data_IF_217138885208
#
_entry.id   IF_217138885208
#
_cell.length_a   1.000
_cell.length_b   1.000
_cell.length_c   1.000
_cell.angle_alpha   90.00
_cell.angle_beta   90.00
_cell.angle_gamma   90.00
#
_symmetry.space_group_name_H-M   'P 1'
#
loop_
_entity.id
_entity.type
_entity.pdbx_description
1 polymer ?
#
# COMPACT_ATOMS: atom_id res chain seq x y z
N UNK A 1 -7.21 4.81 -15.77
CA UNK A 1 -7.87 5.86 -14.73
C UNK A 1 -7.91 4.96 -13.51
N UNK A 2 -8.49 4.04 -13.51
CA UNK A 2 -8.94 3.25 -12.00
C UNK A 2 -7.76 2.55 -11.27
N UNK A 3 -6.95 2.82 -11.92
CA UNK A 3 -6.01 1.72 -11.13
C UNK A 3 -5.06 3.31 -10.47
N UNK A 4 -4.68 4.21 -10.76
CA UNK A 4 -4.17 5.39 -9.85
C UNK A 4 -4.78 5.58 -8.86
N UNK A 5 -6.01 5.91 -9.27
CA UNK A 5 -7.16 6.52 -8.11
C UNK A 5 -7.04 5.46 -7.13
N UNK A 6 -7.04 4.42 -7.57
CA UNK A 6 -6.76 3.16 -6.04
C UNK A 6 -5.53 2.91 -5.41
N UNK A 7 -4.68 3.18 -6.24
CA UNK A 7 -3.07 3.42 -5.53
C UNK A 7 -3.32 4.17 -4.48
N UNK A 8 -3.60 5.88 -5.02
CA UNK A 8 -3.54 6.87 -4.28
C UNK A 8 -4.72 6.73 -2.99
N UNK A 9 -5.59 5.88 -2.73
CA UNK A 9 -6.47 5.07 -1.74
C UNK A 9 -5.67 4.36 -0.84
N UNK A 10 -5.25 3.37 -1.62
CA UNK A 10 -4.12 2.85 -0.85
C UNK A 10 -3.09 3.27 -0.02
N UNK A 11 -2.47 3.98 -0.54
CA UNK A 11 -1.70 4.71 -0.09
C UNK A 11 -1.58 5.63 1.20
N UNK A 12 -2.86 6.41 0.72
CA UNK A 12 -3.59 7.31 1.94
C UNK A 12 -4.28 6.37 3.10
N UNK A 13 -4.70 5.50 3.23
CA UNK A 13 -5.08 4.24 3.71
C UNK A 13 -4.06 3.79 4.63
N UNK A 14 -2.54 3.83 3.87
CA UNK A 14 -1.40 3.42 4.19
C UNK A 14 -0.57 4.10 5.71
N UNK A 15 -1.03 5.40 5.23
CA UNK A 15 -0.94 7.11 5.74
C UNK A 15 -1.88 7.22 7.24
N UNK A 16 -2.97 6.66 6.98
CA UNK A 16 -3.66 6.60 8.16
C UNK A 16 -3.47 5.20 9.13
N UNK A 17 -2.79 4.65 9.10
CA UNK A 17 -2.45 3.25 9.57
C UNK A 17 -0.85 3.31 10.16
N UNK A 18 -0.50 4.64 9.66
CA UNK A 18 0.94 5.33 10.59
C UNK A 18 2.31 4.77 9.39
N UNK A 19 1.86 4.62 8.59
CA UNK A 19 3.30 3.99 7.46
C UNK A 19 3.48 5.77 7.10
N UNK A 20 4.75 5.70 6.87
CA UNK A 20 5.56 6.63 6.18
C UNK A 20 5.94 6.30 4.90
N UNK A 21 5.42 6.99 3.82
CA UNK A 21 5.02 6.73 2.27
C UNK A 21 6.65 6.91 1.81
N UNK A 22 7.64 6.16 1.18
CA UNK A 22 8.81 6.34 0.66
C UNK A 22 8.29 6.11 -0.83
N UNK A 23 8.51 7.10 -1.55
CA UNK A 23 8.60 6.13 -3.25
C UNK A 23 9.83 7.06 -3.69
N UNK A 24 10.34 5.63 -4.01
CA UNK A 24 11.82 5.89 -4.94
C UNK A 24 12.10 5.05 -6.05
N UNK A 25 13.23 5.15 -6.60
CA UNK A 25 13.67 4.70 -7.85
C UNK A 25 14.23 3.08 -6.66
N UNK A 26 13.98 1.79 -7.10
CA UNK A 26 14.42 0.86 -6.41
C UNK A 26 14.67 0.26 -7.41
N UNK A 27 14.72 0.38 -9.13
CA UNK A 27 15.23 -0.49 -9.89
C UNK A 27 14.56 -2.01 -9.53
N UNK A 28 13.37 -2.10 -9.69
CA UNK A 28 12.30 -3.29 -9.56
C UNK A 28 12.98 -4.49 -8.20
N UNK A 29 13.72 -3.87 -6.98
CA UNK A 29 13.93 -4.35 -6.15
C UNK A 29 12.42 -4.35 -5.25
N UNK A 30 12.34 -5.30 -4.35
CA UNK A 30 11.14 -5.61 -3.72
C UNK A 30 10.95 -4.58 -2.27
N UNK A 31 10.23 -3.31 -3.11
CA UNK A 31 9.02 -2.96 -1.78
C UNK A 31 7.96 -3.29 -1.42
N UNK A 32 7.45 -2.42 -0.36
CA UNK A 32 6.64 -2.78 0.08
C UNK A 32 6.39 -2.72 1.51
N UNK A 33 6.09 -3.19 2.90
CA UNK A 33 6.23 -2.99 4.25
C UNK A 33 7.54 -3.05 4.87
N UNK A 34 8.33 -2.05 5.38
CA UNK A 34 9.21 -2.58 6.29
C UNK A 34 9.09 -1.87 7.74
N UNK A 35 9.94 -2.29 8.25
CA UNK A 35 9.48 -1.63 9.80
C UNK A 35 11.52 -1.24 10.45
N UNK A 36 11.51 0.34 10.29
CA UNK A 36 13.20 0.87 10.65
C UNK A 36 13.03 1.11 12.22
N UNK A 37 13.28 0.56 12.91
CA UNK A 37 13.51 0.84 14.51
C UNK A 37 11.83 1.11 14.86
N UNK A 38 11.27 1.58 15.58
CA UNK A 38 9.38 1.56 15.50
C UNK A 38 8.99 2.42 14.52
N UNK A 39 9.36 3.10 13.14
CA UNK A 39 8.55 3.50 12.28
C UNK A 39 8.29 2.44 10.88
N UNK A 40 7.22 2.57 10.77
CA UNK A 40 6.60 1.41 9.83
C UNK A 40 6.81 2.68 8.58
N UNK A 41 7.81 1.90 7.35
CA UNK A 41 8.16 2.26 6.43
C UNK A 41 7.51 1.65 5.46
N UNK A 42 6.43 2.44 4.16
CA UNK A 42 6.35 1.48 2.98
C UNK A 42 6.69 2.26 1.88
N UNK A 43 8.05 1.01 1.22
CA UNK A 43 8.46 1.63 0.18
C UNK A 43 7.53 1.08 -1.52
N UNK A 44 7.53 2.25 -1.74
CA UNK A 44 6.67 1.98 -3.63
C UNK A 44 8.02 2.59 -4.67
N UNK A 45 8.13 1.47 -5.56
CA UNK A 45 8.53 1.33 -6.46
C UNK A 45 8.29 1.91 -7.73
N UNK A 46 8.95 3.47 -8.09
CA UNK A 46 8.83 4.59 -9.05
C UNK A 46 8.92 3.95 -10.63
N UNK A 47 10.15 3.00 -10.72
CA UNK A 47 10.31 2.63 -11.91
C UNK A 47 9.17 1.37 -12.38
N UNK A 48 8.08 1.05 -11.42
CA UNK A 48 6.85 -0.12 -11.75
C UNK A 48 6.16 0.46 -12.25
N UNK A 49 5.04 -0.56 -12.88
CA UNK A 49 3.69 0.02 -13.12
C UNK A 49 3.21 0.47 -12.20
N UNK A 50 1.82 1.47 -12.63
CA UNK A 50 1.13 1.44 -11.45
C UNK A 50 0.14 0.25 -10.50
N UNK A 51 0.13 -0.74 -11.43
CA UNK A 51 -0.55 -2.02 -10.85
C UNK A 51 0.64 -2.78 -9.68
N UNK A 52 1.88 -2.87 -10.43
CA UNK A 52 2.52 -3.29 -9.74
C UNK A 52 2.43 -2.55 -8.25
N UNK A 53 2.61 -1.17 -8.43
CA UNK A 53 3.01 -0.21 -7.21
C UNK A 53 1.44 -0.50 -6.14
N UNK A 54 0.30 -0.44 -6.99
CA UNK A 54 -0.69 -0.67 -5.84
C UNK A 54 -0.54 -2.25 -5.45
N UNK A 55 0.29 -3.12 -6.13
CA UNK A 55 0.62 -4.43 -5.55
C UNK A 55 1.37 -4.16 -4.13
N UNK A 56 2.45 -3.75 -4.39
CA UNK A 56 3.21 -2.86 -3.08
C UNK A 56 2.63 -2.61 -1.71
N UNK A 57 1.73 -1.56 -2.15
CA UNK A 57 1.15 -0.49 -1.41
C UNK A 57 -0.39 -1.40 -0.34
N UNK A 58 -1.10 -2.81 -1.10
CA UNK A 58 -1.80 -3.36 -0.64
C UNK A 58 -1.47 -4.39 0.92
N UNK A 59 -0.06 -4.68 -0.21
CA UNK A 59 0.51 -5.77 0.77
C UNK A 59 0.95 -4.83 2.25
N UNK A 60 1.20 -3.39 2.38
CA UNK A 60 1.46 -2.35 3.47
C UNK A 60 -0.20 -2.50 4.20
N UNK A 61 -1.14 -2.53 3.48
CA UNK A 61 -2.30 -2.63 4.59
C UNK A 61 -2.78 -4.41 4.87
N UNK A 62 -2.44 -5.16 4.02
CA UNK A 62 -2.73 -6.66 4.72
C UNK A 62 -1.50 -7.02 5.84
N UNK A 63 -0.45 -6.53 5.92
CA UNK A 63 0.28 -6.24 7.25
C UNK A 63 -0.56 -6.18 8.48
N UNK A 64 -1.46 -5.27 8.57
CA UNK A 64 -2.59 -4.57 9.63
C UNK A 64 -3.65 -5.09 9.16
N UNK A 65 -4.40 -6.35 9.14
CA UNK A 65 -5.44 -6.97 9.00
C UNK A 65 -6.64 -6.02 10.03
N UNK A 66 -6.21 -6.05 11.32
CA UNK A 66 -6.97 -5.43 12.28
C UNK A 66 -7.15 -3.99 12.26
N UNK A 67 -6.24 -3.32 12.04
CA UNK A 67 -5.99 -1.40 11.88
C UNK A 67 -6.81 -1.19 10.51
N UNK A 68 -7.22 -2.28 9.36
CA UNK A 68 -7.79 -1.79 8.65
C UNK A 68 -9.54 -1.92 8.86
N UNK A 69 -9.63 -2.86 9.49
CA UNK A 69 -11.08 -2.93 10.06
C UNK A 69 -11.45 -1.86 10.81
N UNK A 70 -10.57 -1.29 11.16
CA UNK A 70 -11.32 0.35 11.66
C UNK A 70 -11.22 1.48 10.41
N UNK A 71 -10.98 1.36 9.50
CA UNK A 71 -10.82 2.38 8.76
C UNK A 71 -11.97 2.56 7.59
N UNK A 72 -12.69 3.47 7.15
CA UNK A 72 -13.59 3.75 6.29
C UNK A 72 -12.72 3.59 4.75
N UNK A 73 -12.36 1.90 4.59
CA UNK A 73 -11.92 2.21 2.85
C UNK A 73 -13.52 2.32 1.80
N UNK A 74 -13.05 2.34 0.93
CA UNK A 74 -13.86 2.32 -0.51
C UNK A 74 -14.02 0.83 -0.86
N UNK A 75 -15.41 0.84 -0.90
CA UNK A 75 -15.45 -0.80 -1.75
C UNK A 75 -14.81 -1.36 -2.57
N UNK A 76 -14.51 -0.64 -3.49
CA UNK A 76 -13.35 -1.09 -4.34
C UNK A 76 -12.02 -1.49 -3.66
N UNK A 77 -11.51 -0.82 -3.34
CA UNK A 77 -10.73 -1.00 -2.61
C UNK A 77 -10.36 -2.53 -1.48
N UNK A 78 -11.75 -2.70 -0.81
CA UNK A 78 -11.87 -3.71 -0.03
C UNK A 78 -11.86 -5.07 -0.62
N UNK A 79 -12.70 -4.87 -1.94
CA UNK A 79 -12.77 -5.96 -2.91
C UNK A 79 -11.38 -6.72 -3.50
N UNK A 80 -10.41 -5.38 -3.64
CA UNK A 80 -9.41 -5.93 -4.11
C UNK A 80 -8.19 -6.89 -2.79
N UNK A 81 -8.44 -6.31 -1.70
CA UNK A 81 -7.76 -6.71 -0.27
C UNK A 81 -8.26 -8.54 -0.59
N UNK A 82 -9.10 -8.49 -0.28
CA UNK A 82 -10.20 -9.68 -0.38
C UNK A 82 -9.59 -10.81 -1.45
N UNK A 83 -9.89 -10.44 -2.62
CA UNK A 83 -9.46 -10.90 -3.91
C UNK A 83 -7.98 -11.80 -4.28
N UNK A 84 -6.93 -11.05 -3.62
CA UNK A 84 -5.77 -11.34 -3.58
C UNK A 84 -5.01 -12.09 -2.89
N UNK A 85 -5.45 -13.32 -2.69
CA UNK A 85 -5.72 -14.26 -1.45
C UNK A 85 -4.67 -16.06 -2.03
#
# INVERSE_FOLDING_TARGET
>A
MLTIDLLEQALTAARALGYEIRQEWLQETMGGPCRIGQRKVLYIDLSLSAEEQLQQAILGLKAEPEAIGTLSLPRSLMSLLAEQN
#
